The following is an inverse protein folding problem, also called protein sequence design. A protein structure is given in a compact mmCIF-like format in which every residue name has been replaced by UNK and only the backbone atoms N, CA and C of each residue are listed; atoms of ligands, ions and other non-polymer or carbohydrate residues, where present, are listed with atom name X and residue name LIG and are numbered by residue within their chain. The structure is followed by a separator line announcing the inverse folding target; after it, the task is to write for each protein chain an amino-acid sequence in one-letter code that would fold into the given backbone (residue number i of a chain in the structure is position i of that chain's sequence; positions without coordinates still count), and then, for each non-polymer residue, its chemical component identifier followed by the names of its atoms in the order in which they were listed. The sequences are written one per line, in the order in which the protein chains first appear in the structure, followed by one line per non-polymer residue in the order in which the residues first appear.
data_IF_424834576408
#
_entry.id   IF_424834576408
#
_cell.length_a   1.000
_cell.length_b   1.000
_cell.length_c   1.000
_cell.angle_alpha   90.00
_cell.angle_beta   90.00
_cell.angle_gamma   90.00
#
_symmetry.space_group_name_H-M   'P 1'
#
loop_
_entity.id
_entity.type
_entity.pdbx_description
1 polymer ?
#
# COMPACT_ATOMS: atom_id res chain seq x y z
N UNK A 1 -7.62 4.95 19.09
CA UNK A 1 -7.06 4.98 17.61
C UNK A 1 -7.24 6.67 17.12
N UNK A 2 -6.03 6.32 16.60
CA UNK A 2 -6.04 7.57 15.32
C UNK A 2 -7.31 7.50 15.07
N UNK A 3 -7.95 8.68 14.75
CA UNK A 3 -9.33 9.22 13.45
C UNK A 3 -8.61 9.90 12.30
N UNK A 4 -9.41 9.33 11.54
CA UNK A 4 -9.28 10.59 9.80
C UNK A 4 -10.12 11.43 9.77
N UNK A 5 -10.19 12.55 9.98
CA UNK A 5 -10.97 13.54 9.58
C UNK A 5 -11.57 13.43 8.21
N UNK A 6 -12.85 13.49 7.58
CA UNK A 6 -13.46 12.80 6.48
C UNK A 6 -13.33 14.66 5.81
N UNK A 7 -12.37 14.95 4.74
CA UNK A 7 -13.02 15.90 3.55
C UNK A 7 -14.04 15.61 2.83
N UNK A 8 -14.34 16.78 2.19
CA UNK A 8 -15.33 17.08 1.16
C UNK A 8 -14.45 15.98 -0.08
N UNK A 9 -13.47 16.37 -0.28
CA UNK A 9 -12.70 15.80 -1.49
C UNK A 9 -12.34 14.12 -1.30
N UNK A 10 -12.25 13.94 0.32
CA UNK A 10 -12.19 12.51 0.49
C UNK A 10 -13.78 11.80 0.23
N UNK A 11 -14.34 12.30 0.77
CA UNK A 11 -16.17 11.86 0.21
C UNK A 11 -16.38 11.68 -1.11
N UNK A 12 -15.82 12.75 -1.76
CA UNK A 12 -15.95 12.52 -3.25
C UNK A 12 -14.99 11.39 -3.99
N UNK A 13 -13.95 10.97 -3.14
CA UNK A 13 -13.03 10.31 -3.88
C UNK A 13 -13.47 8.72 -3.80
N UNK A 14 -13.86 8.34 -2.60
CA UNK A 14 -14.80 7.26 -2.11
C UNK A 14 -15.84 7.08 -2.90
N UNK A 15 -16.69 8.19 -3.70
CA UNK A 15 -18.03 8.00 -4.02
C UNK A 15 -18.21 8.00 -5.73
N UNK A 16 -16.75 8.38 -6.11
CA UNK A 16 -16.49 8.19 -7.35
C UNK A 16 -15.20 6.88 -7.80
N UNK A 17 -14.42 6.19 -6.96
CA UNK A 17 -14.08 4.86 -6.98
C UNK A 17 -15.23 3.87 -6.76
N UNK A 18 -16.14 3.90 -5.65
CA UNK A 18 -17.23 2.72 -5.72
C UNK A 18 -17.84 2.73 -6.78
N UNK A 19 -18.29 3.77 -7.24
CA UNK A 19 -19.66 4.27 -8.45
C UNK A 19 -18.67 3.73 -9.86
N UNK A 20 -17.36 3.81 -10.04
CA UNK A 20 -16.26 3.66 -11.38
C UNK A 20 -16.20 2.26 -11.01
N UNK A 21 -16.40 1.97 -9.93
CA UNK A 21 -16.31 0.02 -9.52
C UNK A 21 -17.43 -0.61 -9.59
N UNK A 22 -18.61 0.03 -9.69
CA UNK A 22 -19.98 -0.59 -9.99
C UNK A 22 -19.94 -1.45 -8.39
N UNK A 23 -19.57 -0.62 -7.31
CA UNK A 23 -19.80 -1.27 -5.95
C UNK A 23 -20.56 -0.53 -5.43
N UNK A 24 -21.74 -1.63 -5.41
CA UNK A 24 -23.13 -1.35 -4.07
C UNK A 24 -22.93 -0.60 -3.09
N UNK A 25 -23.42 0.62 -2.37
CA UNK A 25 -23.41 1.12 -1.14
C UNK A 25 -23.92 -0.01 0.05
N UNK A 26 -24.61 -0.90 0.02
CA UNK A 26 -25.43 -1.76 0.44
C UNK A 26 -24.44 -2.90 0.91
N UNK A 27 -23.22 -3.18 -0.38
CA UNK A 27 -21.98 -4.13 0.31
C UNK A 27 -20.83 -3.65 0.82
N UNK A 28 -20.75 -1.97 0.50
CA UNK A 28 -19.61 -1.62 1.26
C UNK A 28 -20.22 -1.32 2.51
N UNK A 29 -21.18 -1.30 3.03
CA UNK A 29 -21.33 -0.81 4.57
C UNK A 29 -21.56 -2.00 5.33
N UNK A 30 -21.80 -3.49 4.35
CA UNK A 30 -21.76 -4.69 5.08
C UNK A 30 -20.57 -4.94 5.20
N UNK A 31 -19.54 -5.00 4.46
CA UNK A 31 -17.95 -5.20 4.62
C UNK A 31 -17.52 -4.52 5.73
N UNK A 32 -17.65 -3.16 6.38
CA UNK A 32 -17.27 -2.50 7.08
C UNK A 32 -18.47 -2.26 8.55
N UNK A 33 -19.12 -3.31 8.72
CA UNK A 33 -20.00 -3.53 9.73
C UNK A 33 -20.50 -2.50 9.92
N UNK A 34 -21.28 -1.91 9.03
CA UNK A 34 -22.44 -0.05 9.12
C UNK A 34 -23.35 -0.10 8.46
N UNK A 35 -24.14 0.03 8.67
CA UNK A 35 -25.38 0.28 8.14
C UNK A 35 -25.38 1.27 6.34
N UNK A 36 -26.08 0.70 5.17
CA UNK A 36 -25.85 1.73 4.27
C UNK A 36 -26.54 3.37 4.20
N UNK A 37 -27.06 3.75 5.68
CA UNK A 37 -27.48 5.04 5.76
C UNK A 37 -25.89 5.81 5.98
N UNK A 38 -25.12 4.97 6.89
CA UNK A 38 -23.71 5.21 6.93
C UNK A 38 -22.53 5.35 5.93
N UNK A 39 -22.73 4.58 4.82
CA UNK A 39 -22.11 4.73 3.68
C UNK A 39 -22.76 6.32 2.95
N UNK A 40 -24.09 6.27 2.85
CA UNK A 40 -24.41 7.72 1.99
C UNK A 40 -24.47 8.91 2.97
N UNK A 41 -24.28 8.78 4.14
CA UNK A 41 -23.29 10.08 4.79
C UNK A 41 -22.13 10.38 4.30
N UNK A 42 -21.00 8.96 4.75
CA UNK A 42 -19.57 9.67 4.57
C UNK A 42 -19.57 9.66 2.74
N UNK A 43 -20.46 9.50 1.80
CA UNK A 43 -19.94 10.06 0.63
C UNK A 43 -20.53 11.18 0.20
N UNK A 44 -21.53 11.97 1.50
CA UNK A 44 -22.04 13.28 1.63
C UNK A 44 -21.86 14.09 2.56
N UNK A 45 -20.18 14.04 3.07
CA UNK A 45 -19.38 14.73 3.81
C UNK A 45 -20.24 15.17 5.43
N UNK A 46 -21.39 13.93 5.72
CA UNK A 46 -22.22 14.01 6.92
C UNK A 46 -21.36 13.60 8.32
N UNK A 47 -20.17 12.52 7.52
CA UNK A 47 -19.72 11.84 8.90
C UNK A 47 -18.49 12.58 8.91
N UNK A 48 -18.37 13.23 9.84
CA UNK A 48 -16.64 14.28 10.78
C UNK A 48 -15.67 13.62 10.52
N UNK A 49 -15.64 12.20 10.86
CA UNK A 49 -14.27 11.76 11.35
C UNK A 49 -14.49 9.86 11.38
N UNK A 50 -13.96 8.76 11.01
CA UNK A 50 -13.68 7.37 10.75
C UNK A 50 -12.39 7.05 11.52
N UNK A 51 -12.24 5.83 11.90
CA UNK A 51 -11.60 5.37 12.80
C UNK A 51 -10.10 4.91 11.43
N UNK A 52 -9.20 5.36 11.81
CA UNK A 52 -8.32 5.04 10.78
C UNK A 52 -7.89 3.95 9.87
N UNK A 53 -8.17 2.97 10.77
CA UNK A 53 -7.72 1.23 10.04
C UNK A 53 -8.64 1.08 9.49
N UNK A 54 -10.22 2.24 9.38
CA UNK A 54 -11.65 1.67 8.70
C UNK A 54 -11.22 1.75 6.86
N UNK A 55 -10.62 3.22 6.61
CA UNK A 55 -10.10 3.69 5.57
C UNK A 55 -9.18 3.37 4.76
N UNK A 56 -8.41 1.97 5.03
CA UNK A 56 -7.64 1.40 3.94
C UNK A 56 -8.24 0.35 3.63
N UNK A 57 -9.49 -0.66 4.76
CA UNK A 57 -10.37 -1.20 4.58
C UNK A 57 -11.41 -0.60 3.02
N UNK A 58 -12.19 -0.26 3.50
CA UNK A 58 -13.27 1.00 2.75
C UNK A 58 -12.39 0.77 1.40
N UNK A 59 -10.95 1.47 1.24
CA UNK A 59 -10.65 1.60 -0.08
C UNK A 59 -10.05 0.15 -0.83
N UNK A 60 -9.67 -0.25 -0.32
CA UNK A 60 -9.62 -1.96 -0.63
C UNK A 60 -10.63 -2.45 -1.10
N UNK A 61 -11.88 -2.90 -0.46
CA UNK A 61 -13.06 -3.26 -1.05
C UNK A 61 -13.43 -2.21 -2.36
N UNK A 62 -13.36 -0.94 -2.18
CA UNK A 62 -14.43 -0.01 -3.44
C UNK A 62 -13.27 -0.39 -4.65
N UNK A 63 -11.99 -0.24 -4.62
CA UNK A 63 -11.03 -0.63 -5.64
C UNK A 63 -10.99 -2.10 -6.40
N UNK A 64 -11.68 -3.40 -4.98
CA UNK A 64 -11.53 -4.80 -5.56
C UNK A 64 -10.02 -5.56 -5.55
N UNK A 65 -8.98 -4.33 -4.65
CA UNK A 65 -7.57 -4.73 -4.65
C UNK A 65 -7.70 -5.26 -2.73
N UNK A 66 -6.87 -6.53 -3.02
CA UNK A 66 -6.69 -7.72 -2.02
C UNK A 66 -5.59 -6.47 -1.43
N UNK A 67 -4.55 -5.77 -2.18
CA UNK A 67 -3.11 -5.27 -2.01
C UNK A 67 -3.42 -3.87 -1.45
N UNK A 68 -3.22 -3.36 -0.31
CA UNK A 68 -3.28 -1.79 -0.04
C UNK A 68 -2.04 -0.98 -0.75
N UNK A 69 -0.91 -1.76 -1.26
CA UNK A 69 -0.09 -1.11 -2.17
C UNK A 69 -1.35 -0.52 -3.41
N UNK A 70 -1.80 -1.51 -4.21
CA UNK A 70 -2.40 -1.41 -5.28
C UNK A 70 -4.18 -0.59 -5.57
N UNK A 71 -4.07 -0.46 -4.12
CA UNK A 71 -5.64 0.08 -3.53
C UNK A 71 -5.44 1.26 -3.60
N UNK A 72 -4.58 1.66 -2.85
CA UNK A 72 -3.63 3.15 -2.80
C UNK A 72 -3.37 4.07 -4.45
N UNK A 73 -2.72 3.04 -4.61
CA UNK A 73 -2.14 3.43 -6.37
C UNK A 73 -3.45 3.96 -7.23
N UNK A 74 -4.47 3.05 -6.84
CA UNK A 74 -5.92 3.67 -7.51
C UNK A 74 -6.42 4.54 -6.99
N UNK A 75 -6.41 4.74 -6.09
CA UNK A 75 -7.32 5.90 -5.26
C UNK A 75 -6.13 6.79 -5.25
N UNK A 76 -4.65 7.20 -5.93
CA UNK A 76 -4.21 8.12 -6.66
C UNK A 76 -4.46 8.67 -7.92
N UNK A 77 -4.27 7.18 -8.29
CA UNK A 77 -4.67 7.40 -9.75
C UNK A 77 -6.11 8.36 -10.08
N UNK A 78 -7.16 8.13 -9.04
CA UNK A 78 -8.48 9.05 -9.28
C UNK A 78 -8.14 10.58 -9.27
N UNK A 79 -7.39 10.77 -7.96
CA UNK A 79 -6.81 11.95 -7.93
C UNK A 79 -6.28 12.75 -8.68
N UNK A 80 -4.95 12.20 -9.19
CA UNK A 80 -4.82 12.83 -10.94
C UNK A 80 -5.42 13.14 -11.76
N UNK A 81 -6.45 12.36 -11.76
CA UNK A 81 -7.38 12.95 -12.89
C UNK A 81 -8.12 14.57 -12.88
N UNK A 82 -8.06 14.37 -11.34
CA UNK A 82 -8.74 15.83 -11.08
C UNK A 82 -8.20 16.86 -10.63
N UNK A 83 -6.63 16.69 -9.55
CA UNK A 83 -6.18 17.57 -9.05
C UNK A 83 -4.91 17.52 -9.74
N UNK A 84 -4.07 18.28 -9.98
CA UNK A 84 -2.49 18.61 -9.89
C UNK A 84 -1.81 18.43 -8.71
N UNK A 85 -0.57 17.47 -8.75
CA UNK A 85 0.46 16.63 -7.72
C UNK A 85 0.48 17.85 -6.88
N UNK A 86 0.95 19.23 -6.45
CA UNK A 86 0.65 20.27 -5.54
C UNK A 86 -0.77 19.98 -5.08
N UNK A 87 -1.61 20.07 -5.70
CA UNK A 87 -3.26 20.17 -5.11
C UNK A 87 -3.34 18.30 -4.35
N UNK A 88 -2.97 17.97 -5.04
CA UNK A 88 -2.73 16.31 -3.79
C UNK A 88 -2.19 16.67 -2.67
N UNK A 89 -1.07 16.49 -2.86
CA UNK A 89 -0.14 17.29 -1.46
C UNK A 89 -0.32 18.34 -0.87
N UNK A 90 -1.22 19.26 -0.80
CA UNK A 90 -1.60 20.02 -0.22
C UNK A 90 -3.08 18.78 0.36
N UNK A 91 -3.58 18.26 0.18
CA UNK A 91 -4.68 17.43 0.89
C UNK A 91 -4.49 17.16 1.74
N UNK A 92 -4.59 17.22 3.26
CA UNK A 92 -3.87 16.49 4.56
C UNK A 92 -4.58 15.35 4.47
N UNK A 93 -6.00 15.10 4.00
CA UNK A 93 -6.50 13.63 4.70
C UNK A 93 -5.34 12.79 3.54
N UNK A 94 -5.00 13.13 1.94
CA UNK A 94 -4.19 12.17 1.25
C UNK A 94 -3.14 11.73 2.07
N UNK A 95 -2.09 12.84 2.47
CA UNK A 95 -0.64 12.97 3.30
C UNK A 95 -0.81 11.95 4.56
N UNK A 96 -1.94 12.91 5.11
CA UNK A 96 -2.18 11.22 6.34
C UNK A 96 -2.08 9.84 5.74
N UNK A 97 -2.93 9.39 4.83
CA UNK A 97 -3.40 8.25 4.19
C UNK A 97 -2.06 7.86 3.75
N UNK A 98 -1.59 8.43 3.12
CA UNK A 98 0.11 7.82 1.92
C UNK A 98 1.07 7.65 2.90
N UNK A 99 1.37 8.59 4.23
CA UNK A 99 2.22 8.32 5.09
C UNK A 99 2.60 8.07 6.43
N UNK A 100 1.23 7.74 7.04
CA UNK A 100 0.58 7.11 8.36
C UNK A 100 -0.11 6.36 8.43
N UNK A 101 -1.58 6.31 7.63
CA UNK A 101 -2.02 5.12 7.78
C UNK A 101 -1.46 3.95 7.19
N UNK A 102 -1.03 4.10 6.03
CA UNK A 102 -1.16 2.94 4.73
C UNK A 102 0.24 2.72 5.54
N UNK A 103 0.38 0.85 5.30
CA UNK A 103 1.65 -0.20 5.73
C UNK A 103 2.17 -0.66 4.72
N UNK A 104 3.17 -0.26 4.49
CA UNK A 104 4.62 -0.63 3.89
C UNK A 104 5.41 -1.83 4.26
N UNK A 105 5.52 -2.98 3.42
CA UNK A 105 6.78 -3.78 3.89
C UNK A 105 7.92 -3.22 3.71
N UNK A 106 8.50 -3.52 4.62
CA UNK A 106 10.27 -2.77 5.00
C UNK A 106 11.00 -3.77 4.30
N UNK A 107 11.92 -2.81 3.75
CA UNK A 107 13.27 -4.02 3.28
C UNK A 107 14.40 -4.24 4.64
N UNK A 108 14.54 -5.34 4.18
CA UNK A 108 15.37 -6.15 5.47
C UNK A 108 16.59 -5.53 5.33
N UNK A 109 17.05 -4.80 4.13
CA UNK A 109 18.61 -4.26 4.02
C UNK A 109 18.57 -2.97 4.18
N UNK A 110 17.19 -2.47 4.20
CA UNK A 110 17.06 -1.00 4.87
C UNK A 110 17.15 -0.95 6.36
N UNK A 111 16.58 -1.72 7.11
CA UNK A 111 16.76 -2.07 8.48
C UNK A 111 18.21 -2.58 9.21
N UNK A 112 18.97 -3.39 8.33
CA UNK A 112 20.34 -3.27 8.30
C UNK A 112 21.19 -2.34 8.02
N UNK A 113 20.98 -1.49 7.47
CA UNK A 113 21.64 -0.24 7.17
C UNK A 113 21.42 0.84 8.24
N UNK A 114 20.05 0.97 8.82
CA UNK A 114 19.76 1.44 10.12
C UNK A 114 20.77 1.40 11.16
N UNK A 115 20.65 -0.01 11.45
CA UNK A 115 20.83 -0.76 12.54
C UNK A 115 22.65 -0.59 12.54
N UNK A 116 23.07 -0.48 11.28
CA UNK A 116 24.64 -0.59 10.91
C UNK A 116 24.97 1.18 11.54
N UNK A 117 24.30 1.82 11.26
CA UNK A 117 24.10 3.13 11.69
C UNK A 117 24.26 3.65 13.10
N UNK A 118 23.11 2.87 13.76
CA UNK A 118 22.99 3.35 15.23
C UNK A 118 24.82 2.28 15.81
N UNK A 119 24.70 1.20 15.51
CA UNK A 119 25.73 0.72 16.18
C UNK A 119 27.49 1.92 16.21
N UNK A 120 27.37 2.15 14.82
CA UNK A 120 28.67 2.65 14.55
C UNK A 120 28.94 4.27 15.23
N UNK A 121 27.47 4.83 15.23
CA UNK A 121 27.65 6.10 16.66
C UNK A 121 27.28 5.56 18.18
N UNK A 122 26.93 4.00 17.94
CA UNK A 122 26.85 4.28 19.66
C UNK A 122 25.16 4.49 20.33
N UNK A 123 24.42 4.86 19.64
CA UNK A 123 22.93 5.23 19.55
C UNK A 123 22.27 4.10 19.89
N UNK A 124 21.51 4.46 21.16
CA UNK A 124 21.00 3.42 21.86
C UNK A 124 19.15 3.22 21.40
N UNK A 125 18.48 2.95 20.91
CA UNK A 125 17.15 2.79 20.89
C UNK A 125 16.48 3.86 21.41
N UNK A 126 16.79 3.54 23.47
CA UNK A 126 16.07 4.46 23.79
C UNK A 126 16.54 5.70 23.83
N UNK A 127 17.54 6.20 23.71
CA UNK A 127 17.79 7.69 22.81
C UNK A 127 17.27 7.73 21.72
N UNK A 128 17.47 6.88 20.65
CA UNK A 128 16.79 7.67 19.67
C UNK A 128 14.94 7.75 19.46
N UNK A 129 14.67 6.81 20.42
CA UNK A 129 13.18 6.71 20.58
C UNK A 129 12.78 8.16 21.10
N UNK A 130 13.40 8.92 21.73
CA UNK A 130 13.26 9.79 22.93
C UNK A 130 13.56 11.05 22.09
N UNK A 131 14.34 11.47 21.32
CA UNK A 131 14.62 12.53 20.24
C UNK A 131 13.84 12.16 19.23
N UNK A 132 13.23 11.37 18.47
CA UNK A 132 12.21 11.51 17.75
C UNK A 132 10.86 12.09 18.42
N UNK A 133 10.73 11.67 19.85
CA UNK A 133 9.30 11.83 20.75
C UNK A 133 9.37 13.47 20.52
N UNK A 134 10.67 13.59 21.12
CA UNK A 134 10.96 15.44 21.54
C UNK A 134 10.06 15.94 20.64
N UNK A 135 9.70 15.77 19.28
CA UNK A 135 9.48 16.44 18.69
C UNK A 135 10.37 17.87 17.83
N UNK A 136 11.57 18.18 18.26
CA UNK A 136 12.30 18.59 17.88
C UNK A 136 12.63 19.34 16.56
N UNK A 137 11.71 18.95 15.05
CA UNK A 137 11.34 19.87 14.29
C UNK A 137 10.54 20.77 14.10
N UNK A 138 9.49 20.77 15.40
CA UNK A 138 8.91 21.72 15.53
C UNK A 138 8.89 23.16 16.40
N UNK A 139 8.07 24.17 16.21
CA UNK A 139 8.07 25.09 17.25
C UNK A 139 7.81 24.67 18.31
N UNK A 140 8.48 25.24 19.43
CA UNK A 140 8.13 24.95 20.79
C UNK A 140 6.86 25.32 21.34
N UNK A 141 6.08 25.97 20.44
CA UNK A 141 4.80 26.47 20.47
C UNK A 141 3.44 24.70 20.31
N UNK A 142 4.10 23.72 19.02
CA UNK A 142 3.47 23.01 19.27
C UNK A 142 3.87 22.03 19.74
N UNK A 143 4.96 22.16 20.07
CA UNK A 143 5.58 20.76 20.91
C UNK A 143 4.96 20.97 22.03
N UNK A 144 4.19 21.77 23.09
CA UNK A 144 3.38 21.96 24.05
C UNK A 144 2.10 22.14 23.96
N UNK A 145 1.81 21.93 22.61
CA UNK A 145 0.20 22.39 22.74
C UNK A 145 -0.32 20.64 22.38
N UNK A 146 -1.21 20.61 23.76
CA UNK A 146 -2.19 18.89 23.72
C UNK A 146 -3.31 19.21 22.54
N UNK A 147 -3.72 20.23 22.21
CA UNK A 147 -4.61 20.27 21.41
C UNK A 147 -4.18 19.42 19.60
N UNK A 148 -2.76 19.47 19.49
CA UNK A 148 -2.05 18.92 18.79
C UNK A 148 -2.21 17.27 18.39
N UNK A 149 -3.25 16.32 17.87
CA UNK A 149 -3.09 14.95 17.96
C UNK A 149 -1.71 14.36 17.44
N UNK A 150 -1.01 13.52 18.21
CA UNK A 150 0.29 12.79 17.84
C UNK A 150 -0.20 11.81 15.95
N UNK A 151 0.55 11.60 15.79
CA UNK A 151 0.84 10.68 14.67
C UNK A 151 -0.38 11.42 13.41
N UNK A 152 -0.37 12.68 13.16
CA UNK A 152 -1.29 13.31 12.22
C UNK A 152 -0.83 14.05 11.96
N UNK A 153 -0.51 14.90 10.72
CA UNK A 153 -0.27 15.71 9.51
C UNK A 153 -1.80 16.77 9.66
N UNK A 154 -1.36 18.37 10.55
CA UNK A 154 -1.96 19.12 10.61
C UNK A 154 -1.72 20.50 10.08
N UNK A 155 -2.28 21.80 9.72
CA UNK A 155 -2.16 23.14 9.64
C UNK A 155 -2.74 23.62 10.37
N UNK A 156 -1.98 24.95 11.28
CA UNK A 156 -2.24 25.54 11.80
C UNK A 156 -2.44 26.72 12.02
N UNK A 157 -2.14 27.56 10.21
CA UNK A 157 -2.79 28.82 9.85
C UNK A 157 -2.95 28.35 8.42
N UNK A 158 -4.52 28.67 8.28
CA UNK A 158 -4.82 28.80 7.16
C UNK A 158 -3.75 29.61 5.71
N UNK A 159 -2.86 30.34 6.32
CA UNK A 159 -1.37 30.91 5.83
C UNK A 159 -0.82 30.12 6.04
N UNK A 160 -1.11 29.34 6.40
CA UNK A 160 1.12 28.50 6.31
C UNK A 160 0.57 27.15 5.40
N UNK A 161 1.87 27.88 4.51
CA UNK A 161 1.92 26.67 2.91
C UNK A 161 2.80 25.37 3.56
N UNK A 162 2.68 25.00 5.14
CA UNK A 162 3.94 23.71 5.66
C UNK A 162 2.68 22.78 6.39
N UNK A 163 2.42 22.19 6.00
CA UNK A 163 1.75 21.13 6.78
C UNK A 163 2.85 20.62 7.85
N UNK A 164 2.16 20.36 9.27
CA UNK A 164 3.63 19.34 10.32
C UNK A 164 2.58 18.44 11.35
N UNK A 165 3.57 18.02 11.64
CA UNK A 165 3.24 16.28 12.35
C UNK A 165 4.47 16.52 13.47
N UNK A 166 3.32 16.04 14.64
CA UNK A 166 3.35 15.54 15.92
C UNK A 166 3.64 14.20 15.91
N UNK A 167 5.04 13.41 16.24
CA UNK A 167 5.42 11.97 16.28
C UNK A 167 5.18 11.75 17.75
N UNK A 168 4.68 10.34 17.85
CA UNK A 168 4.53 9.59 19.06
C UNK A 168 4.96 8.24 18.63
N UNK A 169 6.53 7.47 19.07
CA UNK A 169 6.11 6.06 18.92
C UNK A 169 6.79 5.42 20.03
N UNK A 170 6.96 4.26 20.77
CA UNK A 170 7.01 3.94 21.64
C UNK A 170 8.12 2.75 21.37
N UNK A 171 9.40 2.76 22.32
CA UNK A 171 10.47 2.22 22.06
C UNK A 171 10.35 0.76 21.61
N UNK A 172 9.11 -0.15 22.17
CA UNK A 172 8.97 -1.08 21.81
C UNK A 172 8.58 -1.73 20.20
N UNK A 173 8.20 -0.38 19.65
CA UNK A 173 7.69 -0.60 18.20
C UNK A 173 8.96 -0.03 17.17
N UNK A 174 9.84 0.46 17.91
CA UNK A 174 11.37 1.10 17.23
C UNK A 174 11.64 0.06 17.29
N UNK A 175 11.90 -1.13 18.18
CA UNK A 175 12.52 -2.00 18.72
C UNK A 175 12.06 -3.53 17.54
N UNK A 176 10.65 -3.40 17.52
CA UNK A 176 10.20 -4.49 16.84
C UNK A 176 10.28 -4.02 14.80
N UNK A 177 10.69 -2.86 14.61
CA UNK A 177 10.87 -2.35 13.28
C UNK A 177 12.55 -3.21 12.79
N UNK A 178 13.05 -2.46 13.78
CA UNK A 178 14.32 -2.61 13.61
C UNK A 178 15.49 -4.17 14.03
N UNK A 179 14.19 -5.50 14.55
CA UNK A 179 15.06 -6.69 15.04
C UNK A 179 13.98 -7.37 13.52
N UNK A 180 13.19 -6.62 12.83
CA UNK A 180 12.58 -6.91 11.67
C UNK A 180 11.35 -8.04 12.18
N UNK A 181 10.88 -7.91 13.71
CA UNK A 181 9.74 -8.84 13.74
C UNK A 181 8.63 -7.58 13.22
N UNK A 182 8.65 -6.79 13.06
CA UNK A 182 7.25 -5.91 12.29
C UNK A 182 7.77 -5.90 10.83
N UNK A 183 7.10 -6.41 9.88
CA UNK A 183 7.64 -7.14 8.32
C UNK A 183 7.19 -5.45 7.65
N UNK A 184 5.77 -5.06 8.24
CA UNK A 184 5.33 -3.71 7.88
C UNK A 184 5.43 -2.49 8.38
N UNK A 185 5.61 -1.32 8.19
CA UNK A 185 5.12 0.17 8.92
C UNK A 185 4.44 0.97 8.33
N UNK A 186 4.08 2.47 8.71
CA UNK A 186 3.58 3.85 8.13
C UNK A 186 5.12 4.06 7.57
N UNK A 187 4.79 4.91 6.42
CA UNK A 187 5.78 5.21 6.23
C UNK A 187 6.73 6.54 6.94
N UNK A 188 5.85 7.14 7.25
CA UNK A 188 6.57 8.39 8.43
C UNK A 188 7.26 7.31 9.89
N UNK A 189 7.10 7.00 10.67
CA UNK A 189 7.82 5.82 11.15
C UNK A 189 9.19 5.40 11.07
N UNK A 190 9.38 4.49 9.71
CA UNK A 190 10.49 4.33 9.43
C UNK A 190 11.32 5.69 8.64
N UNK A 191 11.24 6.68 8.05
CA UNK A 191 11.38 7.86 8.02
C UNK A 191 12.15 8.99 9.21
N UNK A 192 10.86 9.34 10.28
CA UNK A 192 11.76 9.19 11.94
C UNK A 192 12.96 8.66 12.26
N UNK A 193 12.69 7.29 12.00
CA UNK A 193 13.49 6.49 12.46
C UNK A 193 15.52 6.82 11.60
N UNK A 194 15.12 6.67 10.56
CA UNK A 194 16.34 6.40 9.75
C UNK A 194 16.91 8.14 9.58
N UNK A 195 15.87 9.49 9.82
CA UNK A 195 16.15 11.02 9.73
C UNK A 195 16.51 11.15 11.67
N UNK A 196 16.36 10.25 12.41
CA UNK A 196 16.66 10.88 13.37
C UNK A 196 18.74 10.44 13.91
N UNK A 197 18.63 8.86 13.42
CA UNK A 197 19.28 8.24 12.95
C UNK A 197 20.92 8.96 12.86
N UNK A 198 20.73 9.73 10.67
CA UNK A 198 21.03 10.60 10.44
C UNK A 198 21.82 11.58 11.06
N UNK A 199 20.83 12.46 11.71
CA UNK A 199 20.59 13.82 12.59
C UNK A 199 21.58 13.60 13.65
N UNK A 200 21.36 12.33 14.76
CA UNK A 200 22.52 12.15 15.49
C UNK A 200 24.19 12.04 14.64
N UNK A 201 24.15 10.91 14.08
CA UNK A 201 25.06 11.07 13.11
C UNK A 201 26.19 12.24 13.05
N UNK A 202 25.05 12.94 12.08
CA UNK A 202 26.06 14.26 11.63
C UNK A 202 26.49 15.64 12.44
N UNK A 203 25.00 15.64 13.58
CA UNK A 203 25.11 16.77 14.56
C UNK A 203 24.99 16.24 15.66
N UNK A 204 25.18 15.12 16.08
CA UNK A 204 25.41 14.53 17.44
C UNK A 204 23.88 15.09 18.69
N UNK A 205 24.14 15.58 19.83
CA UNK A 205 23.36 16.28 20.82
C UNK A 205 22.86 17.41 20.05
N UNK A 206 22.75 18.10 19.24
CA UNK A 206 22.47 19.31 18.56
C UNK A 206 20.92 19.11 18.61
N UNK A 207 20.04 19.62 19.09
CA UNK A 207 18.40 19.69 19.27
C UNK A 207 18.17 20.23 18.32
N UNK A 208 18.39 21.94 18.10
CA UNK A 208 17.56 22.48 17.09
C UNK A 208 18.71 22.68 15.84
N UNK A 209 18.57 22.50 14.47
CA UNK A 209 19.29 22.79 13.31
C UNK A 209 18.25 23.60 12.50
N UNK A 210 19.10 24.64 11.63
CA UNK A 210 17.86 25.51 10.56
C UNK A 210 17.25 24.93 9.45
N UNK A 211 16.48 25.65 8.94
CA UNK A 211 15.52 24.72 7.70
C UNK A 211 16.14 24.69 6.62
N UNK A 212 17.45 25.30 6.24
CA UNK A 212 18.65 24.87 5.03
C UNK A 212 18.91 23.39 5.66
N UNK A 213 19.36 23.40 6.29
CA UNK A 213 19.83 22.01 7.46
C UNK A 213 19.07 20.78 7.21
N UNK A 214 18.29 21.31 7.90
CA UNK A 214 16.89 20.56 8.00
C UNK A 214 16.19 19.65 6.53
N UNK A 215 15.94 20.72 5.72
CA UNK A 215 15.89 20.24 4.25
C UNK A 215 16.80 19.18 3.38
N UNK A 216 17.83 19.66 3.87
CA UNK A 216 19.31 18.72 2.84
C UNK A 216 18.99 17.48 4.08
N UNK A 217 18.81 17.77 5.24
CA UNK A 217 18.71 15.94 5.65
C UNK A 217 17.76 15.16 5.82
N UNK A 218 16.50 15.86 5.03
CA UNK A 218 15.42 15.87 4.70
C UNK A 218 15.35 14.88 3.33
N UNK A 219 16.11 15.51 2.83
CA UNK A 219 16.55 15.24 0.97
C UNK A 219 17.24 14.08 1.43
N UNK A 220 18.37 13.32 2.19
CA UNK A 220 19.23 12.57 2.08
C UNK A 220 18.23 11.32 2.63
N UNK A 221 17.69 11.64 3.69
CA UNK A 221 16.70 10.62 4.57
C UNK A 221 15.79 10.13 3.13
N UNK A 222 14.97 10.92 2.74
CA UNK A 222 13.94 10.32 1.10
C UNK A 222 14.83 10.02 -0.02
N UNK A 223 16.21 10.02 0.21
CA UNK A 223 17.02 9.20 -1.17
C UNK A 223 17.50 8.30 -0.47
N UNK A 224 18.11 7.76 0.68
CA UNK A 224 18.11 6.89 1.07
C UNK A 224 16.82 6.08 1.28
N UNK A 225 16.08 6.25 1.57
CA UNK A 225 14.71 5.23 1.53
C UNK A 225 13.75 5.13 0.33
N UNK A 226 14.43 5.74 -0.70
CA UNK A 226 14.26 5.67 -1.81
C UNK A 226 14.97 4.62 -2.54
N UNK A 227 16.19 4.45 -2.27
CA UNK A 227 17.46 3.30 -2.62
C UNK A 227 17.37 2.45 -2.38
N UNK A 228 16.43 1.91 -1.07
CA UNK A 228 16.00 0.71 -0.78
C UNK A 228 13.85 0.47 -0.87
N UNK A 229 13.70 1.41 -1.83
CA UNK A 229 12.54 1.34 -2.73
C UNK A 229 11.10 1.50 -1.97
N UNK A 230 11.28 1.76 -0.63
CA UNK A 230 10.55 2.39 0.49
C UNK A 230 10.21 3.80 0.02
N UNK A 231 9.11 3.85 -0.80
CA UNK A 231 7.91 4.97 -0.81
C UNK A 231 6.92 5.48 -0.44
N UNK A 232 6.61 6.61 -0.30
CA UNK A 232 5.19 7.26 -0.15
C UNK A 232 4.64 6.97 -1.47
N UNK A 233 3.45 7.70 -1.79
CA UNK A 233 2.70 7.25 -3.00
C UNK A 233 3.08 8.22 -4.11
N UNK A 234 3.04 9.67 -3.45
CA UNK A 234 3.40 11.08 -4.61
C UNK A 234 4.77 10.55 -4.82
N UNK A 235 5.77 10.21 -3.73
CA UNK A 235 7.44 10.22 -4.19
C UNK A 235 7.46 9.23 -5.17
N UNK A 236 6.76 7.96 -5.32
CA UNK A 236 6.83 6.91 -6.30
C UNK A 236 6.66 7.29 -7.53
N UNK A 237 5.18 8.20 -7.71
CA UNK A 237 4.45 8.95 -8.77
C UNK A 237 5.64 10.07 -9.21
N UNK A 238 6.05 10.88 -8.44
CA UNK A 238 7.11 11.68 -9.02
C UNK A 238 8.12 11.28 -9.99
N UNK A 239 9.04 9.93 -9.12
CA UNK A 239 10.07 9.24 -9.79
C UNK A 239 9.41 8.45 -11.42
N UNK A 240 8.05 7.71 -11.13
CA UNK A 240 7.39 7.50 -12.48
C UNK A 240 7.58 8.25 -13.31
N UNK A 241 6.74 9.11 -13.39
CA UNK A 241 6.60 9.88 -14.13
C UNK A 241 8.02 11.12 -14.66
N UNK A 242 9.14 11.17 -13.72
CA UNK A 242 10.67 11.77 -14.41
C UNK A 242 11.22 10.71 -15.16
N UNK A 243 10.21 9.22 -14.96
CA UNK A 243 11.38 7.97 -15.60
C UNK A 243 10.52 7.88 -17.30
N UNK A 244 9.23 8.01 -17.32
CA UNK A 244 8.44 8.08 -18.04
C UNK A 244 8.46 9.48 -19.24
N UNK A 245 9.37 10.56 -19.28
CA UNK A 245 9.52 11.54 -19.62
C UNK A 245 11.25 11.20 -20.11
N UNK A 246 11.43 9.90 -20.44
CA UNK A 246 13.08 9.50 -20.34
C UNK A 246 13.28 8.50 -20.81
N UNK A 247 13.42 8.19 -22.25
CA UNK A 247 12.96 6.68 -22.64
C UNK A 247 14.32 5.83 -23.04
N UNK A 248 15.17 5.80 -22.05
CA UNK A 248 16.27 5.12 -22.21
C UNK A 248 16.90 4.32 -20.77
N UNK A 249 16.21 4.78 -20.11
CA UNK A 249 16.18 3.90 -18.24
C UNK A 249 14.58 2.85 -17.81
N UNK A 250 15.41 1.87 -17.85
CA UNK A 250 14.50 0.71 -17.18
C UNK A 250 13.60 0.99 -15.84
N UNK A 251 12.43 0.52 -16.40
CA UNK A 251 11.29 0.54 -15.04
C UNK A 251 11.22 -0.24 -14.05
N UNK A 252 12.37 -1.57 -15.18
CA UNK A 252 12.78 -2.55 -13.81
C UNK A 252 13.67 -2.10 -12.49
N UNK A 253 14.10 -0.71 -12.86
CA UNK A 253 14.95 -0.13 -11.44
C UNK A 253 14.55 0.15 -10.08
N UNK A 254 12.68 0.55 -10.01
CA UNK A 254 12.30 0.75 -9.39
C UNK A 254 11.52 -0.27 -8.57
N UNK A 255 11.72 -1.92 -9.23
CA UNK A 255 10.71 -3.16 -8.41
C UNK A 255 11.76 -3.67 -7.54
N UNK A 256 11.09 -3.78 -6.48
CA UNK A 256 11.71 -4.71 -5.46
C UNK A 256 11.90 -5.52 -5.38
N UNK A 257 12.71 -6.39 -4.46
CA UNK A 257 13.01 -7.78 -5.48
C UNK A 257 11.85 -8.89 -5.59
N UNK A 258 10.56 -8.73 -4.20
CA UNK A 258 9.30 -9.34 -4.51
C UNK A 258 8.23 -9.10 -5.81
N UNK A 259 8.87 -7.56 -6.32
CA UNK A 259 7.67 -7.19 -7.85
C UNK A 259 8.95 -7.66 -8.59
N UNK A 260 9.90 -7.87 -8.57
CA UNK A 260 11.03 -8.56 -10.08
C UNK A 260 10.70 -10.11 -9.92
N UNK A 261 10.82 -10.55 -8.93
CA UNK A 261 10.20 -11.65 -9.03
C UNK A 261 9.06 -12.10 -9.80
N UNK A 262 7.71 -11.89 -9.17
CA UNK A 262 6.18 -11.85 -10.13
C UNK A 262 6.46 -11.21 -10.96
N UNK A 263 7.19 -9.79 -11.71
CA UNK A 263 7.34 -9.51 -12.83
C UNK A 263 7.81 -10.62 -13.70
N UNK A 264 9.09 -11.51 -13.36
CA UNK A 264 9.92 -12.45 -13.76
C UNK A 264 8.91 -13.69 -14.36
N UNK A 265 7.76 -14.05 -13.38
CA UNK A 265 6.42 -14.94 -13.22
C UNK A 265 5.87 -14.60 -14.55
N UNK A 266 5.59 -13.35 -14.21
CA UNK A 266 4.65 -12.87 -15.21
C UNK A 266 4.95 -12.77 -16.72
N UNK A 267 6.55 -12.07 -17.08
CA UNK A 267 7.24 -12.19 -18.32
C UNK A 267 6.87 -13.86 -18.68
N UNK A 268 7.37 -14.98 -17.59
CA UNK A 268 7.42 -16.62 -17.82
C UNK A 268 6.25 -16.90 -18.51
N UNK A 269 5.14 -16.59 -18.01
CA UNK A 269 3.77 -17.23 -18.86
C UNK A 269 3.42 -16.15 -19.61
N UNK A 270 3.84 -14.96 -19.76
CA UNK A 270 3.60 -14.29 -21.04
C UNK A 270 4.08 -14.99 -21.69
N UNK A 271 5.34 -15.45 -22.06
CA UNK A 271 6.28 -16.25 -23.04
C UNK A 271 5.81 -17.22 -23.35
N UNK A 272 4.96 -18.54 -22.43
CA UNK A 272 4.24 -19.60 -22.69
C UNK A 272 3.00 -18.98 -23.29
N UNK A 273 2.51 -17.64 -23.15
CA UNK A 273 1.02 -17.90 -24.01
C UNK A 273 1.23 -17.41 -25.51
N UNK A 274 2.51 -16.66 -25.57
CA UNK A 274 2.54 -16.44 -26.99
C UNK A 274 2.99 -17.44 -27.82
N UNK A 275 4.30 -18.73 -27.64
CA UNK A 275 4.57 -19.48 -27.48
C UNK A 275 3.16 -20.56 -28.03
N UNK A 276 2.43 -20.91 -27.52
CA UNK A 276 1.32 -21.36 -27.37
C UNK A 276 0.09 -20.54 -28.41
N UNK A 277 0.34 -19.41 -28.46
CA UNK A 277 -0.50 -18.56 -29.73
C UNK A 277 0.19 -18.71 -31.29
N UNK A 278 1.53 -19.23 -31.14
CA UNK A 278 2.03 -19.14 -32.28
C UNK A 278 1.73 -20.24 -32.79
N UNK A 279 1.57 -21.49 -31.99
CA UNK A 279 1.33 -23.01 -32.41
C UNK A 279 -0.30 -22.84 -32.91
N UNK A 280 -1.14 -22.62 -32.31
CA UNK A 280 -2.65 -22.60 -32.55
C UNK A 280 -3.35 -21.77 -31.56
N UNK A 281 -3.36 -20.01 -32.72
CA UNK A 281 -4.08 -18.96 -32.17
C UNK A 281 -5.32 -19.26 -32.15
N UNK A 282 -6.47 -20.49 -32.47
CA UNK A 282 -7.41 -20.68 -32.31
C UNK A 282 -7.81 -20.83 -31.05
N UNK A 283 -7.49 -21.95 -31.16
CA UNK A 283 -7.47 -23.06 -29.87
C UNK A 283 -7.00 -21.72 -28.35
N UNK A 284 -5.54 -21.55 -28.71
CA UNK A 284 -5.52 -20.53 -27.60
C UNK A 284 -6.27 -19.10 -27.12
N UNK A 285 -6.96 -18.65 -28.05
CA UNK A 285 -8.06 -17.74 -28.01
C UNK A 285 -9.25 -18.36 -26.67
N UNK A 286 -9.30 -19.77 -27.57
CA UNK A 286 -10.74 -20.04 -26.92
C UNK A 286 -10.65 -20.19 -25.38
N UNK A 287 -9.02 -20.79 -25.04
CA UNK A 287 -8.62 -21.42 -23.87
C UNK A 287 -8.17 -19.83 -22.57
N UNK A 288 -8.06 -19.01 -23.73
CA UNK A 288 -7.90 -17.80 -22.86
C UNK A 288 -9.32 -16.51 -22.48
N UNK A 289 -9.94 -16.69 -23.86
CA UNK A 289 -11.28 -16.67 -23.17
C UNK A 289 -11.66 -16.77 -21.71
N UNK A 290 -11.78 -17.96 -21.79
CA UNK A 290 -12.72 -19.08 -21.05
C UNK A 290 -11.51 -18.80 -19.23
N UNK A 291 -10.08 -18.85 -19.78
CA UNK A 291 -9.25 -18.11 -18.57
C UNK A 291 -9.85 -16.58 -17.28
N UNK A 292 -9.94 -15.88 -18.98
CA UNK A 292 -9.99 -14.19 -18.78
C UNK A 292 -11.30 -14.35 -17.77
N UNK A 293 -12.45 -15.32 -17.77
CA UNK A 293 -13.72 -14.88 -17.46
C UNK A 293 -13.50 -15.87 -16.29
N UNK A 294 -12.92 -16.86 -16.04
CA UNK A 294 -12.94 -17.84 -14.66
C UNK A 294 -11.99 -16.43 -13.73
N UNK A 295 -11.03 -16.02 -14.22
CA UNK A 295 -10.12 -14.88 -13.48
C UNK A 295 -11.44 -14.01 -13.26
N UNK A 296 -11.91 -13.34 -13.89
CA UNK A 296 -12.88 -12.38 -13.35
C UNK A 296 -14.32 -12.94 -12.72
N UNK A 297 -14.72 -14.29 -12.57
CA UNK A 297 -15.50 -14.56 -11.93
C UNK A 297 -15.01 -14.54 -10.57
N UNK A 298 -13.75 -15.29 -9.70
CA UNK A 298 -12.97 -15.45 -8.53
C UNK A 298 -11.78 -15.64 -8.84
N UNK A 299 -10.80 -14.47 -8.48
CA UNK A 299 -9.24 -13.85 -8.72
C UNK A 299 -8.66 -15.03 -7.72
N UNK A 300 -9.08 -15.08 -6.30
CA UNK A 300 -8.77 -15.73 -5.20
C UNK A 300 -8.65 -17.26 -5.45
N UNK A 301 -9.99 -17.27 -5.69
CA UNK A 301 -10.23 -19.10 -6.12
C UNK A 301 -9.25 -19.85 -7.03
N UNK A 302 -9.04 -18.78 -8.05
CA UNK A 302 -8.40 -19.49 -9.91
C UNK A 302 -6.85 -19.30 -9.73
N UNK A 303 -6.29 -18.27 -8.62
CA UNK A 303 -5.26 -18.10 -8.15
C UNK A 303 -4.90 -19.68 -7.40
N UNK A 304 -5.66 -20.16 -6.26
CA UNK A 304 -5.56 -21.06 -5.69
C UNK A 304 -5.71 -22.32 -6.58
N UNK A 305 -6.18 -22.18 -7.33
CA UNK A 305 -5.99 -23.44 -8.23
C UNK A 305 -4.86 -23.71 -8.81
N UNK A 306 -4.59 -22.32 -9.85
CA UNK A 306 -3.39 -22.40 -10.34
C UNK A 306 -2.01 -22.92 -9.60
N UNK A 307 -2.35 -22.71 -8.14
CA UNK A 307 -1.00 -22.92 -7.41
C UNK A 307 -0.98 -24.28 -7.21
N UNK A 308 -1.89 -25.17 -7.44
CA UNK A 308 -2.09 -26.51 -7.23
C UNK A 308 -0.68 -26.69 -8.17
N UNK A 309 0.34 -28.22 -7.49
CA UNK A 309 1.45 -28.26 -8.40
C UNK A 309 1.21 -30.13 -9.21
N UNK A 310 0.85 -29.82 -10.31
CA UNK A 310 0.61 -30.85 -11.31
C UNK A 310 1.59 -31.28 -11.96
N UNK A 311 3.15 -30.44 -11.86
CA UNK A 311 4.28 -30.74 -12.33
C UNK A 311 4.48 -32.15 -11.82
N UNK A 312 4.16 -32.56 -10.61
CA UNK A 312 3.90 -33.95 -9.71
C UNK A 312 3.50 -35.18 -10.77
N UNK A 313 2.86 -35.12 -12.08
CA UNK A 313 1.94 -35.84 -12.87
C UNK A 313 3.11 -35.87 -14.12
N UNK A 314 4.78 -35.88 -13.99
CA UNK A 314 5.52 -35.87 -14.84
C UNK A 314 5.44 -37.10 -15.91
N UNK A 315 5.04 -38.00 -15.34
CA UNK A 315 5.16 -39.64 -16.23
C UNK A 315 3.75 -39.83 -16.57
N UNK A 316 2.62 -38.91 -16.48
CA UNK A 316 1.18 -39.39 -16.63
C UNK A 316 1.15 -39.34 -18.06
N UNK A 317 0.22 -40.82 -18.66
CA UNK A 317 0.18 -40.97 -20.21
C UNK A 317 -0.88 -39.24 -20.51
N UNK A 318 -0.76 -38.99 -21.70
CA UNK A 318 -1.45 -38.19 -22.64
C UNK A 318 -3.04 -38.46 -22.39
N UNK A 319 -3.33 -39.92 -22.55
CA UNK A 319 -4.45 -40.60 -21.81
C UNK A 319 -5.35 -40.26 -21.07
N UNK A 320 -4.53 -40.27 -19.48
CA UNK A 320 -4.87 -40.62 -18.41
C UNK A 320 -4.77 -38.49 -18.25
N UNK A 321 -4.04 -37.46 -18.64
CA UNK A 321 -4.00 -36.37 -18.51
C UNK A 321 -5.39 -36.07 -18.77
N UNK A 322 -6.01 -36.22 -19.92
CA UNK A 322 -6.98 -36.11 -20.53
C UNK A 322 -8.65 -36.51 -19.34
N UNK A 323 -8.38 -37.90 -18.85
CA UNK A 323 -9.04 -38.28 -18.24
C UNK A 323 -9.35 -37.08 -16.55
N UNK A 324 -7.93 -36.80 -16.29
CA UNK A 324 -7.81 -35.84 -15.42
C UNK A 324 -8.98 -34.88 -15.49
N UNK A 325 -8.25 -34.47 -16.40
CA UNK A 325 -9.18 -32.98 -16.82
C UNK A 325 -11.10 -33.13 -17.07
N UNK A 326 -11.72 -34.88 -17.45
CA UNK A 326 -12.99 -35.54 -17.68
C UNK A 326 -13.65 -35.26 -15.87
N UNK A 327 -12.51 -35.78 -15.36
CA UNK A 327 -12.71 -35.97 -13.76
C UNK A 327 -12.88 -34.26 -12.97
N UNK A 328 -11.88 -33.57 -13.61
CA UNK A 328 -12.38 -31.78 -12.85
C UNK A 328 -13.72 -31.32 -13.61
N UNK A 329 -13.83 -31.35 -14.81
CA UNK A 329 -14.99 -31.04 -15.39
C UNK A 329 -16.32 -31.92 -14.52
N UNK A 330 -16.68 -33.19 -14.11
CA UNK A 330 -17.54 -33.70 -13.80
C UNK A 330 -17.72 -33.31 -12.00
N UNK A 331 -16.51 -33.29 -11.50
CA UNK A 331 -16.48 -32.60 -10.26
C UNK A 331 -16.72 -31.00 -10.16
N UNK A 332 -16.81 -29.87 -10.98
CA UNK A 332 -17.28 -29.33 -11.12
C UNK A 332 -19.05 -28.76 -11.25
N UNK A 333 -18.97 -29.70 -12.29
CA UNK A 333 -20.60 -30.10 -12.17
C UNK A 333 -21.51 -30.54 -10.85
N UNK A 334 -20.56 -31.57 -10.38
CA UNK A 334 -21.06 -32.25 -9.11
C UNK A 334 -21.45 -30.95 -8.32
N UNK A 335 -20.83 -29.87 -8.39
CA UNK A 335 -20.69 -28.69 -7.36
C UNK A 335 -21.51 -27.76 -7.60
N UNK A 336 -21.48 -27.90 -8.66
CA UNK A 336 -23.03 -26.94 -9.48
C UNK A 336 -24.24 -27.36 -9.00
N UNK A 337 -24.36 -28.60 -9.13
CA UNK A 337 -25.67 -29.24 -9.06
C UNK A 337 -26.19 -29.48 -7.14
N UNK A 338 -25.06 -29.17 -6.58
CA UNK A 338 -25.68 -28.81 -5.46
C UNK A 338 -26.66 -28.45 -4.87
N UNK A 339 -27.51 -28.67 -3.60
CA UNK A 339 -28.75 -27.91 -3.23
C UNK A 339 -28.35 -26.30 -2.63
N UNK A 340 -28.92 -25.51 -3.19
CA UNK A 340 -28.55 -24.17 -2.86
C UNK A 340 -28.84 -23.76 -1.26
N UNK A 341 -29.29 -24.49 -0.37
CA UNK A 341 -29.05 -24.80 1.40
C UNK A 341 -27.17 -24.61 1.85
N UNK A 342 -26.84 -25.63 0.97
CA UNK A 342 -25.33 -26.27 1.17
C UNK A 342 -24.49 -24.81 0.14
N UNK A 343 -24.70 -23.78 -0.68
CA UNK A 343 -24.17 -23.49 -1.39
C UNK A 343 -24.57 -21.62 -1.04
N UNK A 344 -24.47 -21.69 0.30
CA UNK A 344 -24.21 -20.40 0.94
C UNK A 344 -22.98 -19.92 0.30
N UNK A 345 -22.64 -18.80 0.35
CA UNK A 345 -21.35 -18.27 0.51
C UNK A 345 -20.89 -18.32 2.13
N UNK A 346 -20.34 -18.54 2.33
CA UNK A 346 -19.17 -18.75 3.85
C UNK A 346 -18.69 -17.55 4.38
N UNK A 347 -19.08 -16.56 4.91
CA UNK A 347 -18.00 -15.34 5.36
C UNK A 347 -17.06 -16.29 5.99
N UNK A 348 -15.66 -15.80 5.54
CA UNK A 348 -14.16 -16.01 5.92
C UNK A 348 -13.74 -14.63 6.39
#
# INVERSE_FOLDING_TARGET
MPRVTITPELSDTIKNLRTKNKIQAKLLAAHIEKSPAYISKLENHEIQTVDADELPEIFQFITKESSEAKSAEQVYDSLERHYTKEEIENQLWFTNFDTVIRKIPIPEQLVDDINSILESENISISYLTQRINSNEALPDDDINDESIEYNQWYIKDNNASRSRIKIQISEDQVNRILNKSEDVSSYIFVFCILFYALKIKHYKDTVKIDDDTYQELSKETTSKLNSYKFFSISAKNILYNQEKDNPNKDIEKLLNNFDKENNGYIIEILSKIILASEYNIKNTNTQLSAFTQNLNWDLGFMLRLLSMDFSTLTNTSVSNKKELLNDIEKLIKKYQELPSKLNLIEDY
#
